data_IF_156266823288
#
_entry.id   IF_156266823288
#
_cell.length_a   1.000
_cell.length_b   1.000
_cell.length_c   1.000
_cell.angle_alpha   90.00
_cell.angle_beta   90.00
_cell.angle_gamma   90.00
#
_symmetry.space_group_name_H-M   'P 1'
#
loop_
_entity.id
_entity.type
_entity.pdbx_description
1 polymer ?
#
# COMPACT_ATOMS: atom_id res chain seq x y z
N UNK A 1 3.88 2.73 -25.79
CA UNK A 1 4.93 1.72 -24.93
C UNK A 1 4.37 1.03 -24.13
N UNK A 2 3.98 -0.07 -24.09
CA UNK A 2 4.04 -1.08 -22.91
C UNK A 2 4.17 -1.28 -21.65
N UNK A 3 5.63 -0.60 -21.39
CA UNK A 3 6.20 -0.79 -20.12
C UNK A 3 5.61 0.76 -19.22
N UNK A 4 4.85 1.62 -20.24
CA UNK A 4 4.13 2.65 -19.22
C UNK A 4 2.76 1.87 -18.13
N UNK A 5 1.95 1.46 -18.61
CA UNK A 5 1.15 0.91 -18.10
C UNK A 5 1.78 0.51 -16.58
N UNK A 6 2.73 -0.76 -16.79
CA UNK A 6 3.36 -1.78 -16.42
C UNK A 6 3.89 -0.71 -15.41
N UNK A 7 4.13 0.15 -15.53
CA UNK A 7 5.42 1.02 -14.99
C UNK A 7 4.39 2.22 -13.92
N UNK A 8 3.48 2.09 -13.64
CA UNK A 8 2.63 3.29 -13.22
C UNK A 8 2.51 2.40 -11.88
N UNK A 9 2.16 1.36 -11.66
CA UNK A 9 1.78 0.44 -10.48
C UNK A 9 2.89 0.73 -9.89
N UNK A 10 4.11 -0.17 -10.50
CA UNK A 10 5.63 -0.35 -10.14
C UNK A 10 6.02 0.74 -9.30
N UNK A 11 5.86 2.22 -10.02
CA UNK A 11 6.63 3.95 -9.80
C UNK A 11 5.38 3.78 -8.28
N UNK A 12 4.12 3.88 -8.02
CA UNK A 12 3.33 4.27 -6.96
C UNK A 12 3.66 3.51 -5.82
N UNK A 13 3.89 1.85 -6.57
CA UNK A 13 3.93 1.11 -5.38
C UNK A 13 5.94 1.17 -4.71
N UNK A 14 6.72 2.08 -5.76
CA UNK A 14 7.97 1.81 -5.00
C UNK A 14 8.34 3.39 -4.27
N UNK A 15 7.05 4.32 -4.58
CA UNK A 15 6.85 5.72 -3.70
C UNK A 15 6.43 5.20 -2.39
N UNK A 16 5.57 4.12 -1.99
CA UNK A 16 4.80 3.20 -0.67
C UNK A 16 6.14 3.11 -0.14
N UNK A 17 7.21 1.76 -0.75
CA UNK A 17 8.09 1.52 0.07
C UNK A 17 9.13 2.89 0.40
N UNK A 18 9.54 3.79 -0.53
CA UNK A 18 10.75 4.70 -0.08
C UNK A 18 10.13 5.74 0.82
N UNK A 19 8.78 5.87 1.05
CA UNK A 19 8.57 7.13 2.02
C UNK A 19 8.75 6.17 3.35
N UNK A 20 8.04 5.06 3.23
CA UNK A 20 8.09 4.07 5.01
C UNK A 20 9.55 4.45 4.97
N UNK A 21 10.77 3.65 4.42
CA UNK A 21 12.11 3.88 4.64
C UNK A 21 12.92 4.97 5.30
N UNK A 22 12.35 6.49 4.50
CA UNK A 22 12.43 7.73 5.19
C UNK A 22 11.82 8.46 6.75
N UNK A 23 10.01 8.15 6.39
CA UNK A 23 9.20 8.85 7.26
C UNK A 23 8.73 7.72 8.43
N UNK A 24 8.77 8.51 9.81
CA UNK A 24 8.41 7.72 10.82
C UNK A 24 6.92 7.57 10.44
N UNK A 25 6.31 7.01 9.87
CA UNK A 25 4.81 6.46 9.99
C UNK A 25 4.37 4.85 11.06
N UNK A 26 3.79 5.65 12.14
CA UNK A 26 2.73 5.18 12.97
C UNK A 26 1.32 4.90 12.34
N UNK A 27 0.97 3.98 12.64
CA UNK A 27 0.01 2.92 12.42
C UNK A 27 -1.09 3.43 13.30
N UNK A 28 -2.70 3.38 13.04
CA UNK A 28 -3.58 4.30 13.98
C UNK A 28 -3.64 2.37 15.43
N UNK A 29 -3.66 3.25 16.24
CA UNK A 29 -3.99 2.58 17.26
C UNK A 29 -5.11 0.19 17.16
N UNK A 30 -6.07 1.31 16.45
CA UNK A 30 -7.25 -0.41 16.21
C UNK A 30 -6.86 -1.01 15.28
N UNK A 31 -7.10 -0.02 14.17
CA UNK A 31 -7.25 -0.85 12.72
C UNK A 31 -5.53 -0.79 12.14
N UNK A 32 -5.04 -0.60 12.75
CA UNK A 32 -3.89 -0.37 11.97
C UNK A 32 -3.32 0.06 10.54
N UNK A 33 -4.01 0.99 10.44
CA UNK A 33 -3.86 2.01 9.10
C UNK A 33 -3.08 2.97 8.89
N UNK A 34 -2.93 3.29 7.88
CA UNK A 34 -1.83 4.21 7.59
C UNK A 34 -2.51 5.68 7.54
N UNK A 35 -2.16 6.04 8.63
CA UNK A 35 -3.00 7.44 8.85
C UNK A 35 -2.85 8.92 7.46
N UNK A 36 -3.96 9.18 7.18
CA UNK A 36 -4.80 9.51 6.31
C UNK A 36 -3.45 10.83 5.69
N UNK A 37 -3.04 11.59 6.29
CA UNK A 37 -1.73 12.40 6.31
C UNK A 37 -0.56 12.10 5.71
N UNK A 38 -0.21 10.49 6.13
CA UNK A 38 0.49 9.82 5.31
C UNK A 38 0.42 9.76 3.39
N UNK A 39 -0.74 9.35 3.79
CA UNK A 39 -1.80 8.46 2.61
C UNK A 39 -1.48 9.71 1.82
N UNK A 40 -2.19 10.72 1.69
CA UNK A 40 -2.04 12.20 1.14
C UNK A 40 -0.93 12.21 0.85
N UNK A 41 0.63 12.33 1.62
CA UNK A 41 2.27 12.86 1.19
C UNK A 41 1.86 12.12 0.57
N UNK A 42 1.83 10.74 0.50
CA UNK A 42 2.71 9.66 -0.54
C UNK A 42 1.79 9.58 -1.86
N UNK A 43 0.54 10.24 -1.67
CA UNK A 43 -0.17 10.46 -3.11
C UNK A 43 0.23 11.55 -4.24
N UNK A 44 0.96 12.57 -3.21
CA UNK A 44 1.32 13.62 -3.92
C UNK A 44 2.38 13.32 -5.19
N UNK A 45 3.04 12.42 -5.16
CA UNK A 45 4.18 11.69 -5.59
C UNK A 45 3.70 10.58 -6.69
N UNK A 46 2.28 10.46 -6.39
CA UNK A 46 1.82 8.88 -7.23
C UNK A 46 1.85 9.41 -7.95
N UNK A 47 1.65 8.76 -9.54
CA UNK A 47 1.06 8.85 -10.79
C UNK A 47 0.14 8.58 -10.74
N UNK A 48 -0.92 8.19 -10.06
CA UNK A 48 -2.00 7.49 -9.86
C UNK A 48 -2.75 8.00 -9.21
N UNK A 49 -3.59 9.16 -8.55
CA UNK A 49 -3.84 10.30 -7.45
C UNK A 49 -5.47 9.92 -7.08
N UNK A 50 -6.10 8.77 -6.02
CA UNK A 50 -7.46 9.16 -5.56
C UNK A 50 -7.54 10.26 -5.15
N UNK A 51 -9.07 10.66 -5.27
CA UNK A 51 -9.62 11.89 -4.41
C UNK A 51 -9.55 11.54 -3.51
N UNK A 52 -9.60 12.74 -2.36
CA UNK A 52 -9.36 12.92 -1.08
C UNK A 52 -10.60 13.35 -0.52
N UNK A 53 -11.72 13.47 -1.73
CA UNK A 53 -12.56 14.04 -0.70
C UNK A 53 -13.96 12.88 -1.53
N UNK A 54 -15.12 13.19 -1.55
CA UNK A 54 -16.12 11.83 -1.81
C UNK A 54 -17.09 12.88 -2.08
N UNK A 55 -18.14 13.08 -3.03
CA UNK A 55 -19.46 13.45 -3.00
C UNK A 55 -20.20 13.07 -3.22
N UNK A 56 -21.59 12.66 -1.93
CA UNK A 56 -22.29 12.18 -1.36
C UNK A 56 -23.45 12.83 -1.85
N UNK A 57 -24.34 12.90 -2.47
CA UNK A 57 -25.81 14.54 -2.68
C UNK A 57 -25.35 15.07 -2.74
N UNK A 58 -25.36 16.18 -2.09
CA UNK A 58 -24.86 17.62 -2.01
C UNK A 58 -24.03 17.62 -0.98
N UNK A 59 -23.53 16.72 0.20
CA UNK A 59 -22.40 16.75 0.95
C UNK A 59 -21.08 16.30 0.00
N UNK A 60 -19.98 16.75 0.37
CA UNK A 60 -18.78 16.58 -0.28
C UNK A 60 -18.05 15.76 1.84
N UNK A 61 -17.55 14.68 1.70
CA UNK A 61 -16.92 14.07 2.63
C UNK A 61 -15.27 13.67 2.50
N UNK A 62 -14.75 14.25 3.53
CA UNK A 62 -12.95 14.22 3.54
C UNK A 62 -12.70 12.88 3.94
N UNK A 63 -11.86 12.20 3.22
CA UNK A 63 -11.50 10.79 3.04
C UNK A 63 -10.90 10.86 4.68
N UNK A 64 -10.93 9.58 5.78
CA UNK A 64 -9.90 10.00 7.12
C UNK A 64 -9.11 8.70 6.96
N UNK A 65 -9.61 7.55 6.02
CA UNK A 65 -8.93 6.14 6.49
C UNK A 65 -8.25 5.93 5.63
N UNK A 66 -7.11 5.56 5.72
CA UNK A 66 -6.67 4.45 4.30
C UNK A 66 -7.73 3.29 3.49
N UNK A 67 -8.39 2.90 4.37
CA UNK A 67 -9.38 1.90 3.63
C UNK A 67 -10.25 2.79 2.92
N UNK A 68 -10.37 3.73 2.68
CA UNK A 68 -10.98 5.05 2.09
C UNK A 68 -10.58 4.99 0.36
N UNK A 69 -8.93 4.60 0.12
CA UNK A 69 -8.40 4.83 -0.98
C UNK A 69 -7.79 3.57 -1.39
N UNK A 70 -9.07 2.98 -2.01
CA UNK A 70 -9.23 1.34 -2.21
C UNK A 70 -7.60 0.57 -3.33
N UNK A 71 -6.74 1.73 -3.92
CA UNK A 71 -6.43 1.68 -4.88
C UNK A 71 -4.70 1.45 -4.02
N UNK A 72 -4.56 2.42 -2.90
CA UNK A 72 -3.69 2.95 -2.01
C UNK A 72 -3.65 1.44 -0.95
N UNK A 73 -4.82 1.53 -0.42
CA UNK A 73 -5.08 -0.24 0.58
C UNK A 73 -4.14 -1.32 -0.56
N UNK A 74 -4.88 -1.41 -1.71
CA UNK A 74 -4.03 -2.61 -2.14
C UNK A 74 -2.54 -2.69 -2.09
N UNK A 75 -1.97 -1.64 -2.43
CA UNK A 75 -0.68 -1.45 -2.41
C UNK A 75 0.46 -2.07 -0.80
N UNK A 76 -0.77 -1.17 -0.01
CA UNK A 76 -0.45 -1.41 1.21
C UNK A 76 -0.67 -3.06 1.64
N UNK A 77 -1.51 -3.48 1.10
CA UNK A 77 -1.50 -4.80 1.64
C UNK A 77 -0.40 -5.92 0.63
N UNK A 78 -0.03 -5.40 -0.39
CA UNK A 78 0.66 -6.16 -1.16
C UNK A 78 2.14 -6.32 -0.50
N UNK A 79 2.36 -4.84 -0.16
CA UNK A 79 3.55 -4.63 0.25
C UNK A 79 3.67 -5.52 1.97
N UNK A 80 2.84 -5.48 2.17
CA UNK A 80 2.76 -6.50 3.53
C UNK A 80 2.78 -8.29 3.62
N UNK A 81 2.02 -8.24 2.14
CA UNK A 81 2.01 -9.86 1.85
C UNK A 81 3.34 -10.23 1.50
N UNK A 82 3.89 -9.56 0.53
CA UNK A 82 5.62 -9.87 -0.04
C UNK A 82 6.37 -9.83 1.04
N UNK A 83 6.16 -8.64 1.93
CA UNK A 83 7.15 -8.60 3.19
C UNK A 83 8.30 -7.69 2.89
N UNK A 84 7.40 -6.67 1.86
CA UNK A 84 8.17 -6.06 1.64
C UNK A 84 8.28 -4.76 2.44
N UNK A 85 7.42 -4.35 3.60
CA UNK A 85 6.78 -3.86 4.51
C UNK A 85 6.63 -4.74 5.91
N UNK A 86 6.85 -4.42 7.17
CA UNK A 86 6.65 -4.87 8.08
C UNK A 86 5.72 -4.06 9.02
N UNK A 87 5.22 -4.43 10.54
CA UNK A 87 4.51 -3.65 11.17
C UNK A 87 5.76 -4.33 12.54
N UNK A 88 6.13 -3.03 13.18
CA UNK A 88 6.85 -3.58 14.72
C UNK A 88 5.89 -3.71 15.11
N UNK A 89 6.21 -4.43 16.64
CA UNK A 89 5.84 -4.33 18.11
C UNK A 89 4.99 -2.95 17.95
N UNK A 90 5.96 -1.69 18.20
CA UNK A 90 5.37 -0.38 18.78
C UNK A 90 3.84 0.23 17.31
N UNK A 91 3.66 -1.17 16.68
CA UNK A 91 2.49 -0.13 15.29
C UNK A 91 3.12 0.60 14.53
N UNK A 92 4.44 0.68 14.58
CA UNK A 92 5.20 1.60 13.08
C UNK A 92 5.65 0.76 12.36
N UNK A 93 4.98 1.28 10.99
CA UNK A 93 5.47 0.78 9.20
C UNK A 93 6.98 0.71 8.86
N UNK A 94 7.41 -0.15 8.67
CA UNK A 94 8.72 0.03 8.47
C UNK A 94 9.48 -1.18 7.15
N UNK A 95 10.39 -1.37 6.61
CA UNK A 95 11.02 -2.23 6.03
C UNK A 95 11.29 -3.27 6.54
N UNK A 96 10.62 -4.02 5.15
CA UNK A 96 10.24 -5.57 5.78
C UNK A 96 11.69 -6.38 5.15
N UNK A 97 11.96 -7.74 5.37
CA UNK A 97 12.87 -8.34 4.77
C UNK A 97 13.14 -8.41 3.26
N UNK A 98 11.99 -8.38 2.64
CA UNK A 98 12.20 -8.36 1.21
C UNK A 98 12.48 -6.81 0.78
N UNK A 99 12.49 -5.92 1.49
CA UNK A 99 12.61 -4.38 0.99
C UNK A 99 13.19 -4.32 0.07
N UNK A 100 14.66 -4.75 0.29
CA UNK A 100 16.23 -4.45 -0.32
C UNK A 100 15.77 -5.08 -1.52
N UNK A 101 15.67 -6.47 -1.73
CA UNK A 101 15.58 -7.32 -2.86
C UNK A 101 14.80 -6.46 -4.11
N UNK A 102 13.28 -6.03 -3.59
CA UNK A 102 12.14 -5.44 -4.37
C UNK A 102 13.43 -4.51 -5.86
N UNK A 103 14.02 -3.64 -4.50
CA UNK A 103 14.84 -2.76 -5.72
C UNK A 103 15.95 -3.02 -6.41
N UNK A 104 16.46 -4.36 -6.05
CA UNK A 104 18.01 -4.90 -6.50
C UNK A 104 17.38 -5.91 -7.94
N UNK A 105 16.07 -5.56 -8.06
CA UNK A 105 15.67 -6.46 -9.01
C UNK A 105 15.37 -5.46 -10.02
N UNK A 106 16.04 -6.25 -11.29
CA UNK A 106 15.66 -4.71 -12.39
C UNK A 106 14.26 -4.34 -12.92
N UNK A 107 14.49 -2.99 -13.10
CA UNK A 107 13.60 -2.65 -13.05
C UNK A 107 12.00 -3.09 -13.71
N UNK A 108 12.50 -3.82 -14.89
CA UNK A 108 11.50 -4.51 -16.20
C UNK A 108 10.77 -6.23 -15.25
N UNK A 109 11.44 -5.99 -14.27
CA UNK A 109 11.30 -7.52 -13.63
C UNK A 109 9.94 -7.29 -12.74
N UNK A 110 10.53 -5.81 -12.06
CA UNK A 110 9.15 -5.71 -10.51
C UNK A 110 8.03 -5.76 -11.21
N UNK A 111 7.19 -5.78 -12.12
CA UNK A 111 5.93 -5.96 -12.33
C UNK A 111 5.83 -7.44 -12.44
N UNK A 112 6.79 -8.08 -13.06
CA UNK A 112 6.53 -9.68 -12.76
C UNK A 112 6.75 -10.00 -11.58
N UNK A 113 7.34 -9.49 -10.22
CA UNK A 113 7.93 -9.88 -9.50
C UNK A 113 6.57 -9.59 -8.47
N UNK A 114 5.73 -8.56 -8.40
CA UNK A 114 4.47 -7.77 -8.27
C UNK A 114 3.41 -9.17 -8.17
N UNK A 115 3.50 -9.51 -9.45
CA UNK A 115 2.17 -10.45 -10.23
C UNK A 115 2.04 -11.65 -9.31
N UNK A 116 3.75 -12.01 -9.13
CA UNK A 116 3.62 -13.48 -8.63
C UNK A 116 3.48 -13.20 -7.45
N UNK A 117 3.96 -12.10 -6.48
CA UNK A 117 3.55 -12.36 -4.99
C UNK A 117 2.04 -11.90 -5.14
N UNK A 118 1.39 -11.69 -5.79
CA UNK A 118 -0.06 -11.13 -6.03
C UNK A 118 -0.71 -12.41 -6.08
N UNK A 119 -0.39 -13.12 -7.07
CA UNK A 119 -0.76 -14.97 -7.46
C UNK A 119 -0.76 -16.07 -6.12
N UNK A 120 0.51 -15.48 -5.17
CA UNK A 120 0.84 -16.58 -4.69
C UNK A 120 0.71 -16.54 -2.84
N UNK A 121 0.60 -15.35 -2.61
CA UNK A 121 0.42 -14.82 -1.07
C UNK A 121 -0.56 -13.49 -1.17
N UNK A 122 -1.22 -12.95 -2.01
CA UNK A 122 -2.17 -12.42 -1.81
C UNK A 122 -3.54 -13.27 -2.39
N UNK A 123 -4.72 -13.09 -1.37
CA UNK A 123 -6.03 -13.85 -2.00
C UNK A 123 -7.12 -12.41 -1.52
N UNK A 124 -7.71 -12.24 -2.88
CA UNK A 124 -8.18 -11.33 -3.48
C UNK A 124 -9.49 -11.26 -2.93
N UNK A 125 -9.83 -12.38 -3.18
CA UNK A 125 -11.08 -13.10 -2.70
C UNK A 125 -11.44 -12.44 -1.11
N UNK A 126 -10.88 -13.05 -0.41
CA UNK A 126 -10.51 -13.34 1.35
C UNK A 126 -10.67 -11.63 1.74
N UNK A 127 -9.62 -10.99 0.68
CA UNK A 127 -9.40 -9.40 1.35
C UNK A 127 -11.01 -8.60 0.97
N UNK A 128 -11.60 -8.89 0.08
CA UNK A 128 -13.01 -7.80 -0.22
C UNK A 128 -13.73 -8.90 0.64
N UNK A 129 -13.99 -10.03 1.11
CA UNK A 129 -15.24 -10.10 1.70
C UNK A 129 -14.62 -10.58 3.29
N UNK A 130 -13.51 -10.34 4.04
CA UNK A 130 -13.37 -9.78 5.04
C UNK A 130 -12.94 -8.50 5.42
N UNK A 131 -13.19 -7.82 4.70
CA UNK A 131 -12.87 -6.19 5.05
C UNK A 131 -11.43 -6.38 5.13
N UNK A 132 -10.57 -6.96 4.28
CA UNK A 132 -9.18 -6.24 3.89
C UNK A 132 -8.63 -7.56 4.53
N UNK A 133 -8.92 -8.35 5.10
CA UNK A 133 -7.92 -9.33 5.52
C UNK A 133 -6.85 -8.68 6.85
N UNK A 134 -7.73 -7.87 7.70
CA UNK A 134 -7.21 -6.90 8.84
C UNK A 134 -6.81 -7.73 9.86
N UNK A 135 -7.67 -8.72 10.40
CA UNK A 135 -7.63 -10.08 11.32
C UNK A 135 -6.09 -10.40 11.10
N UNK A 136 -5.59 -11.10 9.99
CA UNK A 136 -4.35 -11.24 8.96
C UNK A 136 -3.48 -10.59 9.39
N UNK A 137 -3.48 -9.10 9.17
CA UNK A 137 -2.96 -8.30 8.92
C UNK A 137 -1.93 -7.44 10.63
N UNK A 138 -3.31 -7.78 11.28
CA UNK A 138 -2.90 -7.01 12.73
C UNK A 138 -2.10 -8.37 13.53
N UNK A 139 -1.97 -9.72 13.68
CA UNK A 139 -1.81 -10.78 13.49
C UNK A 139 0.01 -10.75 13.60
N UNK A 140 0.20 -10.03 12.54
CA UNK A 140 1.92 -10.76 11.77
C UNK A 140 2.43 -9.13 12.49
#
# INVERSE_FOLDING_TARGET
>A
MSDSDQSVLVYDFEVLLRYVAKEKVMLTPKQRFIPARHVRNMMADFRVKEPHEEKVGDRIYKKREEMEYPRFYFLDLLALSGEFLAITRSGRLNRGPNWQKFFEAPAEGRSFYLFCIFRAQFNVEAWFLRGGGFGERLEK
#
